data_IF_599859077280
#
_entry.id   IF_599859077280
#
_cell.length_a   1.000
_cell.length_b   1.000
_cell.length_c   1.000
_cell.angle_alpha   90.00
_cell.angle_beta   90.00
_cell.angle_gamma   90.00
#
_symmetry.space_group_name_H-M   'P 1'
#
loop_
_entity.id
_entity.type
_entity.pdbx_description
1 polymer ?
#
# COMPACT_ATOMS: atom_id res chain seq x y z
N UNK A 1 1.37 11.88 5.47
CA UNK A 1 0.30 11.34 5.87
C UNK A 1 -0.62 11.62 6.45
N UNK A 2 -1.65 11.78 5.70
CA UNK A 2 -3.46 12.91 5.93
C UNK A 2 -3.29 12.48 7.60
N UNK A 3 -4.06 12.78 8.37
CA UNK A 3 -4.46 12.71 9.92
C UNK A 3 -6.14 12.77 9.87
N UNK A 4 -6.42 12.40 10.28
CA UNK A 4 -7.92 11.67 11.07
C UNK A 4 -8.59 13.22 11.35
N UNK A 5 -7.59 14.32 11.98
CA UNK A 5 -7.97 15.21 12.06
C UNK A 5 -8.20 16.84 11.00
N UNK A 6 -7.47 16.02 10.18
CA UNK A 6 -7.09 16.83 8.83
C UNK A 6 -8.30 16.56 8.06
N UNK A 7 -8.74 15.14 7.64
CA UNK A 7 -9.74 15.10 7.23
C UNK A 7 -11.07 15.80 7.99
N UNK A 8 -11.30 15.93 9.39
CA UNK A 8 -12.41 16.26 9.61
C UNK A 8 -12.81 17.75 9.11
N UNK A 9 -11.61 18.51 9.32
CA UNK A 9 -11.65 19.60 8.89
C UNK A 9 -12.00 19.91 7.00
N UNK A 10 -12.61 18.77 6.46
CA UNK A 10 -12.90 18.67 5.37
C UNK A 10 -14.37 18.32 4.57
N UNK A 11 -14.61 18.18 5.65
CA UNK A 11 -16.39 17.55 6.03
C UNK A 11 -17.38 18.65 5.94
N UNK A 12 -18.23 18.59 5.22
CA UNK A 12 -19.03 19.61 5.64
C UNK A 12 -20.76 19.11 5.72
N UNK A 13 -21.42 19.08 6.22
CA UNK A 13 -22.78 18.58 6.24
C UNK A 13 -23.95 18.40 5.15
N UNK A 14 -24.09 17.26 5.08
CA UNK A 14 -24.14 16.28 3.82
C UNK A 14 -23.99 16.08 2.93
N UNK A 15 -22.72 15.93 3.03
CA UNK A 15 -21.61 15.00 2.43
C UNK A 15 -21.90 13.62 2.26
N UNK A 16 -21.75 12.92 1.26
CA UNK A 16 -21.92 11.34 0.78
C UNK A 16 -20.18 10.72 1.05
N UNK A 17 -20.25 9.64 1.35
CA UNK A 17 -19.12 8.66 1.89
C UNK A 17 -19.56 7.12 1.77
N UNK A 18 -18.36 7.27 0.82
CA UNK A 18 -18.16 5.85 0.43
C UNK A 18 -16.78 5.06 0.78
N UNK A 19 -16.63 4.00 0.92
CA UNK A 19 -15.65 2.97 1.00
C UNK A 19 -15.06 1.90 -0.21
N UNK A 20 -14.03 2.36 -0.32
CA UNK A 20 -13.39 0.85 -1.22
C UNK A 20 -12.07 0.51 0.23
N UNK A 21 -12.06 -0.98 0.01
CA UNK A 21 -11.64 -2.09 0.27
C UNK A 21 -10.45 -2.63 -0.67
N UNK A 22 -9.59 -2.45 -0.82
CA UNK A 22 -8.70 -3.30 -1.88
C UNK A 22 -7.96 -4.46 -1.50
N UNK A 23 -8.35 -5.57 -1.93
CA UNK A 23 -8.36 -6.86 -1.99
C UNK A 23 -6.65 -7.29 -2.38
N UNK A 24 -5.96 -8.10 -1.36
CA UNK A 24 -4.33 -8.18 -1.57
C UNK A 24 -3.83 -7.00 -1.73
N UNK A 25 -4.25 -5.63 -1.18
CA UNK A 25 -3.76 -4.30 -1.17
C UNK A 25 -2.00 -4.10 -1.91
N UNK A 26 -1.43 -4.87 -0.75
CA UNK A 26 0.28 -4.70 -0.93
C UNK A 26 0.94 -5.17 -2.20
N UNK A 27 0.27 -6.37 -3.11
CA UNK A 27 0.78 -7.26 -3.96
C UNK A 27 0.71 -6.18 -5.15
N UNK A 28 -0.20 -5.29 -5.18
CA UNK A 28 -0.37 -4.19 -6.35
C UNK A 28 1.07 -3.41 -6.66
N UNK A 29 1.89 -3.66 -5.41
CA UNK A 29 3.42 -2.44 -5.38
C UNK A 29 4.08 -3.99 -6.32
N UNK A 30 4.98 -3.51 -7.13
CA UNK A 30 6.11 -4.10 -7.36
C UNK A 30 7.44 -3.79 -6.62
N UNK A 31 7.87 -4.54 -6.69
CA UNK A 31 9.59 -5.01 -6.03
C UNK A 31 10.38 -4.59 -7.28
N UNK A 32 11.57 -3.46 -6.36
CA UNK A 32 12.60 -3.41 -7.43
C UNK A 32 13.50 -4.33 -7.68
N UNK A 33 13.68 -4.89 -8.88
CA UNK A 33 15.00 -5.97 -9.06
C UNK A 33 15.95 -6.39 -8.45
N UNK A 34 16.38 -5.43 -8.03
CA UNK A 34 17.66 -5.71 -7.33
C UNK A 34 17.36 -5.71 -5.40
N UNK A 35 15.74 -5.87 -5.40
CA UNK A 35 15.34 -5.41 -3.47
C UNK A 35 15.10 -7.12 -3.63
N UNK A 36 14.97 -7.81 -4.81
CA UNK A 36 14.03 -8.98 -4.29
C UNK A 36 14.43 -10.31 -3.53
N UNK A 37 16.09 -10.49 -3.80
CA UNK A 37 16.62 -11.08 -2.95
C UNK A 37 16.79 -10.92 -1.02
N UNK A 38 16.26 -9.92 -0.87
CA UNK A 38 16.45 -9.50 0.68
C UNK A 38 15.16 -9.90 1.07
N UNK A 39 13.82 -10.75 -0.20
CA UNK A 39 12.04 -10.99 0.44
C UNK A 39 12.69 -12.64 -0.18
N UNK A 40 13.22 -13.36 0.12
CA UNK A 40 13.37 -15.06 -0.45
C UNK A 40 12.78 -15.42 0.67
N UNK A 41 12.24 -16.73 0.61
CA UNK A 41 11.39 -17.53 1.34
C UNK A 41 12.01 -18.85 0.73
N UNK A 42 12.18 -20.12 1.12
CA UNK A 42 12.35 -21.51 1.02
C UNK A 42 10.93 -22.18 1.01
N UNK A 43 10.45 -22.98 0.13
CA UNK A 43 9.57 -24.01 0.47
C UNK A 43 9.87 -25.20 -0.22
N UNK A 44 10.07 -26.67 0.40
CA UNK A 44 9.96 -27.80 -0.18
C UNK A 44 11.62 -27.64 -0.88
N UNK A 45 12.51 -27.67 -0.26
CA UNK A 45 13.70 -27.12 -0.98
C UNK A 45 14.12 -26.15 -2.40
N UNK A 46 12.80 -25.42 -2.08
CA UNK A 46 12.98 -24.51 -3.53
C UNK A 46 12.99 -22.87 -3.02
N UNK A 47 13.93 -22.51 -3.35
CA UNK A 47 13.70 -20.79 -3.02
C UNK A 47 13.26 -20.22 -3.77
N UNK A 48 12.39 -18.76 -3.32
CA UNK A 48 11.13 -18.56 -4.16
C UNK A 48 11.95 -17.04 -3.99
N UNK A 49 11.25 -16.28 -4.54
CA UNK A 49 11.65 -14.54 -4.18
C UNK A 49 10.51 -13.67 -4.39
N UNK A 50 9.91 -12.80 -3.67
CA UNK A 50 8.29 -12.00 -3.82
C UNK A 50 8.56 -11.46 -4.81
N UNK A 51 7.83 -10.81 -6.25
CA UNK A 51 8.17 -9.86 -7.12
C UNK A 51 7.56 -8.84 -6.60
N UNK A 52 6.35 -9.06 -5.49
CA UNK A 52 5.31 -7.61 -5.06
C UNK A 52 5.63 -8.07 -3.85
N UNK A 53 5.42 -6.41 -3.01
CA UNK A 53 5.45 -6.18 -1.58
C UNK A 53 4.62 -7.25 -0.97
N UNK A 54 5.02 -7.94 0.02
CA UNK A 54 4.51 -8.96 0.91
C UNK A 54 3.99 -8.87 1.90
N UNK A 55 2.95 -9.51 2.48
CA UNK A 55 2.66 -9.56 3.80
C UNK A 55 3.62 -10.37 4.90
N UNK A 56 3.72 -9.67 5.95
CA UNK A 56 4.40 -9.97 6.90
C UNK A 56 6.06 -9.00 6.95
N UNK A 57 6.08 -8.17 5.81
CA UNK A 57 7.03 -7.17 5.74
C UNK A 57 6.33 -6.03 6.80
N UNK A 58 7.63 -5.32 7.61
CA UNK A 58 7.20 -4.72 8.30
C UNK A 58 7.35 -3.17 7.59
N UNK A 59 7.98 -2.96 6.43
CA UNK A 59 7.57 -2.04 5.84
C UNK A 59 6.47 -1.80 4.67
N UNK A 60 5.66 -2.89 4.48
CA UNK A 60 4.70 -3.19 3.45
C UNK A 60 3.82 -2.25 3.88
N UNK A 61 3.11 -1.68 5.21
CA UNK A 61 2.32 -0.57 5.23
C UNK A 61 2.43 0.52 4.72
N UNK A 62 3.82 0.87 5.42
CA UNK A 62 4.37 2.25 5.20
C UNK A 62 4.77 2.11 3.68
N UNK A 63 5.37 1.62 2.78
CA UNK A 63 5.39 1.85 1.53
C UNK A 63 3.59 1.85 0.49
N UNK A 64 3.36 0.99 1.19
CA UNK A 64 1.78 0.90 0.51
C UNK A 64 0.96 2.34 0.44
N UNK A 65 0.97 2.97 1.40
CA UNK A 65 0.34 4.18 1.88
C UNK A 65 1.24 5.17 1.08
N UNK A 66 2.74 5.40 1.00
CA UNK A 66 2.88 5.93 0.06
C UNK A 66 2.62 6.18 -1.32
N UNK A 67 3.14 5.08 -1.64
CA UNK A 67 1.97 5.07 -3.25
C UNK A 67 0.59 5.53 -3.42
N UNK A 68 -0.15 4.37 -2.43
CA UNK A 68 -1.42 5.27 -2.81
C UNK A 68 -1.47 6.95 -2.39
N UNK A 69 -1.12 7.52 -1.56
CA UNK A 69 -1.06 9.23 -1.64
C UNK A 69 -0.76 9.97 -2.76
N UNK A 70 0.48 9.20 -3.46
CA UNK A 70 0.36 9.63 -4.77
C UNK A 70 -0.40 9.36 -6.21
N UNK A 71 -0.74 8.25 -5.87
CA UNK A 71 -1.74 7.25 -6.59
C UNK A 71 -3.03 8.26 -6.63
N UNK A 72 -3.46 8.78 -5.67
CA UNK A 72 -4.52 9.90 -5.37
C UNK A 72 -4.02 11.17 -5.22
N UNK A 73 -3.15 11.24 -6.16
CA UNK A 73 -3.12 13.62 -6.56
C UNK A 73 -3.79 13.40 -7.26
N UNK A 74 -4.10 13.11 -8.22
CA UNK A 74 -5.25 13.72 -9.24
C UNK A 74 -6.74 14.14 -8.57
N UNK A 75 -6.77 13.52 -7.40
CA UNK A 75 -8.31 13.09 -6.79
C UNK A 75 -8.28 14.76 -6.11
N UNK A 76 -7.35 15.28 -5.44
CA UNK A 76 -6.86 16.03 -4.78
C UNK A 76 -6.85 17.60 -4.52
N UNK A 77 -7.27 17.89 -6.31
CA UNK A 77 -7.31 19.12 -7.30
C UNK A 77 -8.81 19.55 -7.60
#
# INVERSE_FOLDING_TARGET
>A
MLTVKQLLGLVQPGDWFTTIDLKDAYFHVEIAPEHRKYLRFAFQGVAYEYSRLPFGYSLSPCTFSKCVATALQPLRD
#
